data_IF_320772431849
#
_entry.id   IF_320772431849
#
_cell.length_a   1.000
_cell.length_b   1.000
_cell.length_c   1.000
_cell.angle_alpha   90.00
_cell.angle_beta   90.00
_cell.angle_gamma   90.00
#
_symmetry.space_group_name_H-M   'P 1'
#
loop_
_entity.id
_entity.type
_entity.pdbx_description
1 polymer ?
#
# COMPACT_ATOMS: atom_id res chain seq x y z
N UNK A 1 -1.68 5.98 3.73
CA UNK A 1 -2.54 5.75 2.93
C UNK A 1 -3.99 5.71 3.09
N UNK A 2 -4.80 6.78 2.57
CA UNK A 2 -6.11 7.12 2.36
C UNK A 2 -6.92 6.97 1.07
N UNK A 3 -8.09 6.49 1.22
CA UNK A 3 -9.03 6.35 0.18
C UNK A 3 -10.12 5.89 0.25
N UNK A 4 -10.82 5.81 -1.07
CA UNK A 4 -12.97 5.00 -0.90
C UNK A 4 -12.28 4.02 -2.04
N UNK A 5 -12.79 2.58 -1.07
CA UNK A 5 -13.12 1.28 -2.17
C UNK A 5 -14.32 1.49 -2.51
N UNK A 6 -14.43 0.97 -4.04
CA UNK A 6 -15.34 0.78 -4.37
C UNK A 6 -15.67 -1.06 -5.03
N UNK A 7 -16.69 -1.76 -4.26
CA UNK A 7 -16.78 -2.80 -4.60
C UNK A 7 -17.71 -2.76 -5.81
N UNK A 8 -17.23 -3.84 -6.49
CA UNK A 8 -18.26 -4.31 -7.54
C UNK A 8 -19.27 -5.58 -7.21
N UNK A 9 -19.22 -6.08 -6.60
CA UNK A 9 -19.98 -7.13 -5.34
C UNK A 9 -20.33 -6.47 -4.05
N UNK A 10 -21.81 -5.65 -3.96
CA UNK A 10 -21.89 -5.15 -2.46
C UNK A 10 -21.38 -6.43 -1.54
N UNK A 11 -21.41 -5.77 -0.15
CA UNK A 11 -21.79 -6.91 0.34
C UNK A 11 -22.33 -6.19 1.99
N UNK A 12 -23.37 -7.58 2.39
CA UNK A 12 -24.28 -7.00 3.53
C UNK A 12 -23.55 -6.49 4.94
N UNK A 13 -23.79 -5.24 5.41
CA UNK A 13 -23.78 -5.02 6.74
C UNK A 13 -24.53 -4.42 7.37
N UNK A 14 -24.55 -4.99 8.56
CA UNK A 14 -25.99 -4.79 9.62
C UNK A 14 -27.20 -4.59 9.00
N UNK A 15 -27.67 -5.25 7.50
CA UNK A 15 -28.57 -5.41 7.05
C UNK A 15 -28.84 -4.39 5.74
N UNK A 16 -28.24 -3.90 5.14
CA UNK A 16 -27.92 -3.02 4.51
C UNK A 16 -26.66 -3.49 3.35
N UNK A 17 -27.36 -3.24 1.81
CA UNK A 17 -25.67 -3.23 0.98
C UNK A 17 -25.18 -2.30 0.91
N UNK A 18 -23.85 -2.22 1.28
CA UNK A 18 -22.45 -1.53 0.79
C UNK A 18 -21.48 -2.05 -0.03
N UNK A 19 -21.35 -0.91 -0.90
CA UNK A 19 -20.42 -0.90 -2.35
C UNK A 19 -19.59 -0.28 -2.05
N UNK A 20 -19.32 0.82 -1.17
CA UNK A 20 -18.18 2.11 -0.71
C UNK A 20 -18.34 2.31 0.87
N UNK A 21 -16.86 2.36 0.66
CA UNK A 21 -16.13 2.18 2.03
C UNK A 21 -14.97 2.94 2.03
N UNK A 22 -14.69 3.96 2.85
CA UNK A 22 -13.60 4.59 3.38
C UNK A 22 -12.11 3.78 3.68
N UNK A 23 -11.00 3.87 3.65
CA UNK A 23 -9.93 3.44 4.62
C UNK A 23 -8.34 4.33 4.56
N UNK A 24 -8.29 4.21 5.56
CA UNK A 24 -6.70 4.68 6.28
C UNK A 24 -6.01 3.46 6.83
N UNK A 25 -5.01 3.47 6.36
CA UNK A 25 -4.17 2.56 6.65
C UNK A 25 -3.20 3.27 8.00
N UNK A 26 -2.81 4.47 8.26
CA UNK A 26 -2.18 4.91 9.13
C UNK A 26 -3.47 5.46 10.32
N UNK A 27 -4.36 5.00 9.96
CA UNK A 27 -5.21 4.77 11.31
C UNK A 27 -5.38 3.21 12.06
N UNK A 28 -4.87 2.39 11.46
CA UNK A 28 -4.48 1.01 12.06
C UNK A 28 -3.93 0.88 13.05
N UNK A 29 -4.33 0.48 14.37
CA UNK A 29 -4.16 0.54 15.89
C UNK A 29 -3.35 -0.70 15.69
N UNK A 30 -2.40 -0.74 17.06
CA UNK A 30 -2.02 -1.81 17.28
C UNK A 30 -2.69 -2.91 17.37
N UNK A 31 -4.35 -2.84 18.16
CA UNK A 31 -4.89 -3.87 18.30
C UNK A 31 -5.81 -4.36 17.25
N UNK A 32 -6.14 -3.30 16.79
CA UNK A 32 -6.39 -3.99 15.23
C UNK A 32 -5.52 -4.38 14.13
N UNK A 33 -4.44 -4.18 14.41
CA UNK A 33 -3.56 -5.20 13.70
C UNK A 33 -3.53 -6.83 14.43
N UNK A 34 -3.34 -6.52 15.85
CA UNK A 34 -3.53 -8.22 16.53
C UNK A 34 -4.52 -8.49 16.63
N UNK A 35 -5.57 -8.20 16.35
CA UNK A 35 -7.15 -8.09 15.88
C UNK A 35 -6.85 -9.41 14.55
N UNK A 36 -6.60 -8.72 13.21
CA UNK A 36 -6.05 -9.24 12.16
C UNK A 36 -5.76 -10.06 11.53
N UNK A 37 -4.30 -10.14 12.59
CA UNK A 37 -3.38 -11.49 12.92
C UNK A 37 -3.81 -12.58 13.57
N UNK A 38 -4.79 -12.70 14.11
CA UNK A 38 -5.79 -13.18 15.13
C UNK A 38 -6.73 -13.79 14.28
N UNK A 39 -7.50 -13.22 13.42
CA UNK A 39 -8.97 -13.63 12.55
C UNK A 39 -8.16 -13.97 11.41
N UNK A 40 -6.84 -13.74 10.63
CA UNK A 40 -6.06 -14.74 9.81
C UNK A 40 -5.81 -16.07 10.37
N UNK A 41 -5.55 -16.34 11.39
CA UNK A 41 -4.68 -17.37 12.06
C UNK A 41 -5.97 -18.22 12.24
N UNK A 42 -7.53 -17.54 12.47
CA UNK A 42 -8.41 -18.49 13.14
C UNK A 42 -9.40 -18.60 11.64
N UNK A 43 -8.91 -18.56 10.36
CA UNK A 43 -9.35 -18.68 9.13
C UNK A 43 -8.53 -20.17 8.19
N UNK A 44 -7.68 -20.75 8.84
CA UNK A 44 -6.77 -21.62 8.68
C UNK A 44 -5.80 -21.39 7.68
N UNK A 45 -5.82 -20.09 7.72
CA UNK A 45 -4.91 -19.37 6.23
C UNK A 45 -3.38 -19.51 7.12
N UNK A 46 -3.43 -19.99 8.50
CA UNK A 46 -2.07 -20.20 8.99
C UNK A 46 -1.64 -21.16 8.72
N UNK A 47 -0.52 -21.61 7.98
CA UNK A 47 0.61 -22.30 7.62
C UNK A 47 1.76 -22.52 8.20
N UNK A 48 2.85 -23.20 9.24
CA UNK A 48 3.98 -23.12 10.21
C UNK A 48 4.68 -22.69 8.82
N UNK A 49 4.72 -21.79 7.60
CA UNK A 49 5.93 -21.88 6.40
C UNK A 49 6.25 -20.29 7.32
N UNK A 50 7.34 -20.60 7.70
CA UNK A 50 8.22 -19.35 7.95
C UNK A 50 7.94 -17.93 6.97
N UNK A 51 7.15 -17.66 6.91
CA UNK A 51 6.93 -16.74 5.29
C UNK A 51 7.15 -15.04 5.76
N UNK A 52 7.96 -14.14 4.95
CA UNK A 52 8.19 -12.96 6.04
C UNK A 52 6.48 -11.91 5.65
N UNK A 53 6.93 -11.29 6.48
CA UNK A 53 5.04 -10.35 6.36
C UNK A 53 4.80 -9.56 4.79
N UNK A 54 5.65 -9.68 3.96
CA UNK A 54 5.81 -8.92 2.41
C UNK A 54 5.12 -9.97 1.73
N UNK A 55 5.61 -11.09 2.11
CA UNK A 55 4.84 -12.84 1.10
C UNK A 55 3.80 -13.07 1.70
N UNK A 56 3.08 -12.77 2.96
CA UNK A 56 1.70 -13.01 3.41
C UNK A 56 0.90 -12.75 3.16
N UNK A 57 0.50 -12.64 1.86
CA UNK A 57 -0.93 -12.52 0.93
C UNK A 57 -2.33 -12.27 2.14
N UNK A 58 -2.39 -13.26 2.90
CA UNK A 58 -3.54 -13.53 3.90
C UNK A 58 -3.30 -12.44 5.06
N UNK A 59 -2.56 -11.85 5.32
CA UNK A 59 -2.34 -11.01 6.06
C UNK A 59 -2.35 -9.60 5.34
N UNK A 60 -1.75 -9.45 4.44
CA UNK A 60 -2.52 -8.29 3.27
C UNK A 60 -3.77 -8.19 2.73
N UNK A 61 -4.59 -9.25 3.21
CA UNK A 61 -6.09 -9.02 3.17
C UNK A 61 -6.46 -8.62 4.32
N UNK A 62 -6.40 -9.17 5.62
CA UNK A 62 -7.18 -8.80 6.78
C UNK A 62 -6.41 -7.38 7.31
N UNK A 63 -4.92 -6.87 6.89
CA UNK A 63 -4.86 -5.70 6.83
C UNK A 63 -5.82 -5.00 5.94
N UNK A 64 -6.09 -4.96 4.54
CA UNK A 64 -7.01 -4.21 4.01
C UNK A 64 -8.43 -4.15 5.13
N UNK A 65 -8.40 -5.09 5.10
CA UNK A 65 -10.13 -5.20 6.64
C UNK A 65 -9.24 -4.32 7.52
N UNK A 66 -8.37 -4.33 8.25
CA UNK A 66 -8.17 -3.21 9.26
C UNK A 66 -8.30 -1.92 9.24
N UNK A 67 -7.68 -1.72 7.97
CA UNK A 67 -7.96 -0.17 7.27
C UNK A 67 -8.91 0.47 7.16
N UNK A 68 -9.98 -0.82 6.23
CA UNK A 68 -11.42 -0.52 6.33
C UNK A 68 -12.09 -0.18 7.80
N UNK A 69 -11.94 -1.30 8.34
CA UNK A 69 -12.81 -0.88 9.77
C UNK A 69 -11.93 0.41 10.84
N UNK A 70 -11.24 0.36 10.54
CA UNK A 70 -10.30 1.67 11.19
C UNK A 70 -11.47 3.32 10.92
N UNK A 71 -11.99 3.35 9.78
CA UNK A 71 -12.75 4.58 9.22
C UNK A 71 -13.90 4.51 9.35
N UNK A 72 -14.53 2.94 9.54
CA UNK A 72 -16.28 2.52 9.18
C UNK A 72 -16.64 1.51 10.68
N UNK A 73 -16.25 1.94 11.71
CA UNK A 73 -16.92 1.20 13.53
C UNK A 73 -17.51 0.19 13.61
N UNK A 74 -18.68 0.89 12.17
CA UNK A 74 -19.87 -0.07 12.04
C UNK A 74 -19.79 -1.51 11.41
N UNK A 75 -18.67 -1.34 10.80
CA UNK A 75 -18.04 -2.76 10.24
C UNK A 75 -17.31 -3.65 10.85
N UNK A 76 -17.42 -5.00 10.23
CA UNK A 76 -16.68 -6.26 11.63
C UNK A 76 -15.87 -6.87 10.13
N UNK A 77 -14.67 -7.59 10.86
CA UNK A 77 -14.18 -8.45 9.94
C UNK A 77 -15.21 -9.78 9.59
N UNK A 78 -16.11 -9.73 10.42
CA UNK A 78 -16.93 -10.48 9.35
C UNK A 78 -18.03 -10.12 8.30
N UNK A 79 -18.27 -9.21 8.46
CA UNK A 79 -19.01 -8.14 7.04
C UNK A 79 -17.92 -8.22 6.26
N UNK A 80 -16.87 -7.80 6.23
CA UNK A 80 -15.84 -7.94 5.39
C UNK A 80 -15.53 -9.02 4.65
N UNK A 81 -15.57 -10.26 5.25
CA UNK A 81 -15.25 -11.67 5.25
C UNK A 81 -16.33 -12.12 3.87
N UNK A 82 -17.64 -11.48 3.85
CA UNK A 82 -18.20 -11.92 3.02
C UNK A 82 -17.44 -11.06 1.20
N UNK A 83 -16.87 -9.95 1.35
CA UNK A 83 -15.85 -9.92 0.07
C UNK A 83 -15.76 -10.61 -1.01
N UNK A 84 -15.73 -10.63 -2.45
CA UNK A 84 -15.34 -11.80 -3.27
C UNK A 84 -15.39 -10.93 -4.42
N UNK A 85 -15.01 -12.64 -5.94
CA UNK A 85 -14.29 -12.20 -6.96
C UNK A 85 -12.84 -10.68 -6.99
N UNK A 86 -13.48 -9.88 -7.89
CA UNK A 86 -11.92 -9.57 -7.97
C UNK A 86 -11.88 -8.05 -6.71
N UNK A 87 -12.39 -7.81 -5.74
CA UNK A 87 -12.69 -6.94 -4.86
C UNK A 87 -11.91 -7.38 -3.62
N UNK A 88 -11.87 -8.73 -3.50
CA UNK A 88 -10.60 -9.02 -2.45
C UNK A 88 -9.44 -8.83 -3.12
N UNK A 89 -8.93 -8.69 -4.22
CA UNK A 89 -8.07 -8.45 -4.39
C UNK A 89 -7.59 -6.93 -4.46
N UNK A 90 -8.57 -6.27 -4.57
CA UNK A 90 -8.38 -4.66 -4.28
C UNK A 90 -8.20 -4.12 -2.52
N UNK A 91 -9.02 -4.80 -1.82
CA UNK A 91 -8.95 -4.61 -0.27
C UNK A 91 -7.39 -5.12 -0.08
N UNK A 92 -6.50 -6.33 -0.37
CA UNK A 92 -5.53 -7.20 -0.62
C UNK A 92 -4.61 -5.56 -0.91
N UNK A 93 -4.79 -5.38 -1.89
CA UNK A 93 -3.78 -4.10 -2.27
C UNK A 93 -3.47 -3.09 -1.22
N UNK A 94 -4.72 -2.67 -0.74
CA UNK A 94 -4.77 -1.72 0.34
C UNK A 94 -4.06 -2.09 1.60
N UNK A 95 -4.08 -3.40 2.42
CA UNK A 95 -3.13 -3.98 3.33
C UNK A 95 -1.25 -3.98 2.69
N UNK A 96 -1.35 -4.37 1.29
CA UNK A 96 -0.04 -4.82 1.12
C UNK A 96 0.35 -3.66 1.11
N UNK A 97 -0.16 -2.26 0.80
CA UNK A 97 0.28 -0.71 0.77
C UNK A 97 0.81 -0.64 2.19
N UNK A 98 0.15 -1.16 3.68
CA UNK A 98 0.60 -0.85 5.16
C UNK A 98 1.50 -1.47 5.23
N UNK A 99 1.95 -2.55 5.03
CA UNK A 99 3.18 -3.96 5.34
C UNK A 99 4.25 -3.28 4.47
N UNK A 100 4.37 -3.12 3.20
CA UNK A 100 5.32 -3.05 2.08
C UNK A 100 5.20 -0.89 2.10
N UNK A 101 6.05 -0.22 3.25
CA UNK A 101 6.23 0.94 3.26
C UNK A 101 6.31 1.61 1.22
N UNK A 102 5.41 2.31 1.12
CA UNK A 102 5.00 3.03 -0.02
C UNK A 102 5.80 4.15 0.08
N UNK A 103 6.61 4.41 -1.02
CA UNK A 103 7.69 5.19 -1.15
C UNK A 103 7.38 6.90 -1.19
N UNK A 104 6.26 6.87 -0.63
CA UNK A 104 6.08 8.67 -0.37
C UNK A 104 6.37 9.00 0.84
N UNK A 105 7.68 8.79 1.12
CA UNK A 105 8.49 9.40 2.21
C UNK A 105 9.54 10.28 1.83
N UNK A 106 9.35 10.89 0.30
CA UNK A 106 10.61 12.04 -0.22
C UNK A 106 9.21 13.35 0.77
N UNK A 107 9.49 14.32 1.69
CA UNK A 107 8.85 15.65 1.33
C UNK A 107 9.22 16.22 0.03
N UNK A 108 7.98 16.31 -0.89
CA UNK A 108 7.97 17.51 -2.03
C UNK A 108 8.36 18.44 -1.25
N UNK A 109 10.00 19.06 -0.98
CA UNK A 109 10.52 19.98 -0.66
C UNK A 109 10.19 20.97 -1.67
N UNK A 110 9.60 22.25 -1.64
CA UNK A 110 8.97 23.50 -2.44
C UNK A 110 10.27 23.73 -3.52
N UNK A 111 9.82 23.85 -4.29
CA UNK A 111 10.13 24.89 -5.61
C UNK A 111 11.64 25.24 -5.94
N UNK A 112 12.34 24.54 -6.39
CA UNK A 112 13.57 24.84 -7.04
C UNK A 112 13.01 25.04 -8.64
N UNK A 113 12.93 25.96 -9.27
CA UNK A 113 12.75 26.40 -10.29
C UNK A 113 13.84 25.68 -10.80
N UNK A 114 13.95 25.02 -11.81
CA UNK A 114 15.18 24.13 -12.69
C UNK A 114 15.39 25.66 -13.72
N UNK A 115 16.25 26.52 -13.50
CA UNK A 115 16.90 27.47 -14.16
C UNK A 115 18.33 26.59 -15.37
N UNK A 116 18.14 25.97 -16.05
CA UNK A 116 18.96 25.35 -17.22
C UNK A 116 20.01 26.23 -17.28
N UNK A 117 21.10 26.22 -16.59
CA UNK A 117 22.55 26.97 -16.99
C UNK A 117 23.07 26.33 -18.20
N UNK A 118 22.73 26.71 -19.38
CA UNK A 118 23.84 26.16 -20.44
C UNK A 118 24.87 26.30 -20.23
N UNK A 119 26.18 25.32 -19.68
CA UNK A 119 27.69 26.01 -19.67
C UNK A 119 28.08 25.40 -20.75
N UNK A 120 28.25 26.23 -21.75
CA UNK A 120 28.86 26.83 -22.50
C UNK A 120 30.18 25.65 -23.16
N UNK A 121 29.79 24.98 -24.30
CA UNK A 121 30.75 24.19 -25.06
C UNK A 121 31.95 24.79 -25.68
N UNK A 122 33.51 24.58 -24.88
CA UNK A 122 34.80 25.26 -25.51
C UNK A 122 35.49 24.08 -25.25
N UNK A 123 35.56 23.46 -26.44
CA UNK A 123 36.78 22.03 -26.91
C UNK A 123 38.45 23.48 -26.35
N UNK A 124 38.96 23.14 -26.10
CA UNK A 124 40.39 23.52 -26.64
C UNK A 124 41.17 22.71 -27.19
N UNK A 125 41.46 23.52 -28.68
CA UNK A 125 41.92 22.43 -29.75
C UNK A 125 43.88 21.58 -29.04
N UNK A 126 43.98 20.67 -29.65
CA UNK A 126 45.34 19.86 -29.92
C UNK A 126 46.50 20.75 -30.53
N UNK A 127 47.24 21.07 -30.12
CA UNK A 127 48.64 20.85 -31.19
C UNK A 127 49.30 19.33 -30.91
N UNK A 128 49.90 19.18 -31.97
CA UNK A 128 50.65 18.06 -32.83
C UNK A 128 52.27 18.13 -32.49
N UNK A 129 52.69 16.96 -32.67
CA UNK A 129 54.18 16.54 -33.17
C UNK A 129 55.32 16.38 -32.00
N UNK A 130 56.25 15.93 -31.24
CA UNK A 130 56.67 14.44 -31.74
C UNK A 130 57.81 14.30 -30.88
N UNK A 131 58.51 12.97 -31.63
CA UNK A 131 59.81 12.51 -30.91
C UNK A 131 60.27 11.66 -29.69
N UNK A 132 60.61 10.49 -29.55
CA UNK A 132 61.97 9.18 -28.87
C UNK A 132 61.93 9.73 -27.56
N UNK A 133 62.33 8.69 -26.80
CA UNK A 133 63.03 7.71 -26.59
C UNK A 133 62.96 5.41 -26.32
#
# INVERSE_FOLDING_TARGET
>A
MQGTIKLKNPIKVNGAYVSEMDYDTNEITGELFAMAESKKKAAGSYRDISVTVELDFSLHLYMGFAAIIAKNPKISFDDLAQVKGRDVIDVMAIGRNFILRSEDGQPDDDSEKLIETTQGSTIPALPISEAEE
#
